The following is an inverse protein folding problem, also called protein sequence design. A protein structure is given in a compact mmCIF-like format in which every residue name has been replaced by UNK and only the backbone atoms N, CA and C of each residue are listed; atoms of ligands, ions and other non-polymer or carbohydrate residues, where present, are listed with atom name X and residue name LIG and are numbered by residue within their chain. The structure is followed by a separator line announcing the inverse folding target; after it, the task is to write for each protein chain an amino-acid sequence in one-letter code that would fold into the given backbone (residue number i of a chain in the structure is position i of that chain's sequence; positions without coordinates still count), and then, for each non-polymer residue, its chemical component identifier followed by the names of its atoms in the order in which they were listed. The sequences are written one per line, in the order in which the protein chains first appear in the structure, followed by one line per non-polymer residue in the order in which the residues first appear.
data_IF_310177004242
#
_entry.id   IF_310177004242
#
_cell.length_a   1.000
_cell.length_b   1.000
_cell.length_c   1.000
_cell.angle_alpha   90.00
_cell.angle_beta   90.00
_cell.angle_gamma   90.00
#
_symmetry.space_group_name_H-M   'P 1'
#
loop_
_entity.id
_entity.type
_entity.pdbx_description
1 polymer ?
#
# COMPACT_ATOMS: atom_id res chain seq x y z
N UNK A 1 5.87 -32.45 17.35
CA UNK A 1 6.47 -33.13 16.24
C UNK A 1 4.85 -33.40 15.27
N UNK A 2 4.56 -32.23 14.65
CA UNK A 2 3.79 -32.52 13.41
C UNK A 2 3.94 -32.18 11.99
N UNK A 3 4.46 -32.70 11.22
CA UNK A 3 4.70 -32.26 10.06
C UNK A 3 3.61 -31.08 9.41
N UNK A 4 2.99 -30.41 9.51
CA UNK A 4 2.59 -29.46 8.25
C UNK A 4 2.80 -29.63 6.96
N UNK A 5 2.70 -30.79 6.42
CA UNK A 5 2.68 -30.66 5.30
C UNK A 5 2.43 -29.49 4.27
N UNK A 6 3.11 -28.60 3.99
CA UNK A 6 2.76 -27.71 3.17
C UNK A 6 2.38 -28.31 1.79
N UNK A 7 1.40 -28.36 1.72
CA UNK A 7 0.69 -28.55 0.12
C UNK A 7 1.73 -27.68 -1.05
N UNK A 8 2.65 -28.24 -1.33
CA UNK A 8 3.36 -27.90 -2.26
C UNK A 8 2.61 -27.34 -3.90
N UNK A 9 2.54 -25.99 -3.38
CA UNK A 9 1.63 -24.91 -4.26
C UNK A 9 2.14 -25.08 -5.73
N UNK A 10 1.11 -25.61 -6.90
CA UNK A 10 1.71 -25.64 -7.89
C UNK A 10 2.45 -24.40 -8.87
N UNK A 11 3.87 -24.45 -9.22
CA UNK A 11 4.59 -23.76 -9.33
C UNK A 11 4.20 -21.98 -10.42
N UNK A 12 4.40 -21.47 -9.98
CA UNK A 12 4.02 -20.06 -10.88
C UNK A 12 4.32 -20.16 -12.44
N UNK A 13 3.43 -19.88 -13.03
CA UNK A 13 4.15 -19.25 -14.65
C UNK A 13 5.59 -19.23 -14.70
N UNK A 14 6.63 -20.00 -15.55
CA UNK A 14 8.23 -19.15 -15.65
C UNK A 14 7.69 -17.75 -16.00
N UNK A 15 7.55 -17.40 -16.68
CA UNK A 15 7.46 -15.71 -16.75
C UNK A 15 7.32 -14.51 -14.96
N UNK A 16 6.36 -15.22 -14.49
CA UNK A 16 5.96 -14.69 -13.50
C UNK A 16 7.00 -14.54 -12.22
N UNK A 17 7.61 -16.06 -12.44
CA UNK A 17 8.18 -16.44 -11.17
C UNK A 17 9.59 -15.83 -11.50
N UNK A 18 9.95 -15.73 -12.69
CA UNK A 18 11.24 -15.05 -12.78
C UNK A 18 11.60 -13.58 -12.65
N UNK A 19 10.24 -12.82 -12.76
CA UNK A 19 9.91 -11.31 -12.41
C UNK A 19 9.96 -11.65 -10.80
N UNK A 20 9.08 -12.27 -9.90
CA UNK A 20 9.28 -12.64 -7.87
C UNK A 20 10.85 -12.67 -8.17
N UNK A 21 11.70 -13.59 -8.32
CA UNK A 21 12.60 -14.11 -8.27
C UNK A 21 13.90 -13.04 -8.48
N UNK A 22 13.88 -12.62 -9.18
CA UNK A 22 14.38 -11.12 -9.77
C UNK A 22 13.92 -9.76 -8.78
N UNK A 23 12.87 -9.89 -8.67
CA UNK A 23 12.43 -8.57 -7.58
C UNK A 23 13.24 -8.94 -5.86
N UNK A 24 13.02 -10.64 -5.71
CA UNK A 24 13.46 -11.05 -4.47
C UNK A 24 14.65 -10.63 -4.06
N UNK A 25 15.77 -10.94 -6.00
CA UNK A 25 17.08 -10.64 -5.65
C UNK A 25 17.16 -9.61 -5.56
N UNK A 26 16.72 -8.52 -5.94
CA UNK A 26 17.08 -6.89 -6.07
C UNK A 26 16.44 -6.64 -4.76
N UNK A 27 15.86 -6.91 -3.76
CA UNK A 27 15.54 -6.42 -2.58
C UNK A 27 17.00 -6.73 -1.15
N UNK A 28 17.44 -7.97 -1.89
CA UNK A 28 19.06 -7.70 -1.21
C UNK A 28 19.60 -7.51 -1.28
N UNK A 29 19.90 -6.65 -2.84
CA UNK A 29 21.11 -6.02 -2.88
C UNK A 29 20.99 -4.74 -2.36
N UNK A 30 20.36 -4.41 -1.76
CA UNK A 30 19.97 -2.73 -0.98
C UNK A 30 18.61 -2.24 -0.44
N UNK A 31 17.99 -0.95 0.18
CA UNK A 31 17.29 -0.78 0.64
C UNK A 31 16.07 0.09 -1.00
N UNK A 32 15.10 -0.25 -1.34
CA UNK A 32 14.24 0.15 -2.61
C UNK A 32 12.80 0.07 -1.93
N UNK A 33 12.53 1.44 -1.47
CA UNK A 33 11.10 2.15 -0.89
C UNK A 33 10.25 3.01 -2.39
N UNK A 34 8.74 3.34 -2.35
CA UNK A 34 8.23 3.54 -2.95
C UNK A 34 7.06 5.11 -2.40
N UNK A 35 6.80 5.61 -3.09
CA UNK A 35 5.57 6.52 -2.89
C UNK A 35 4.75 5.88 -4.35
N UNK A 36 3.36 5.42 -3.34
CA UNK A 36 2.04 5.20 -4.74
C UNK A 36 1.06 5.82 -4.58
N UNK A 37 0.84 7.20 -4.93
CA UNK A 37 -0.35 7.70 -4.27
C UNK A 37 -1.31 7.41 -5.77
N UNK A 38 -2.64 7.33 -5.53
CA UNK A 38 -3.71 7.14 -6.23
C UNK A 38 -3.81 8.18 -7.00
N UNK A 39 -4.07 8.76 -8.31
CA UNK A 39 -4.21 9.86 -8.99
C UNK A 39 -5.57 10.62 -9.06
N UNK A 40 -6.40 10.59 -7.97
CA UNK A 40 -8.29 11.21 -7.63
C UNK A 40 -8.15 12.64 -6.86
N UNK A 41 -7.27 12.93 -7.43
CA UNK A 41 -6.63 14.78 -7.33
C UNK A 41 -5.56 14.92 -6.73
N UNK A 42 -5.50 16.34 -6.20
CA UNK A 42 -4.06 16.69 -5.70
C UNK A 42 -3.79 15.79 -4.51
N UNK A 43 -2.25 15.94 -4.26
CA UNK A 43 -1.95 15.48 -2.59
C UNK A 43 -2.39 16.50 -1.39
N UNK A 44 -2.77 15.63 -1.05
CA UNK A 44 -3.50 16.17 0.61
C UNK A 44 -1.88 16.44 1.44
N UNK A 45 -1.94 17.53 2.51
CA UNK A 45 -1.17 17.20 3.28
C UNK A 45 -0.91 16.15 3.46
N UNK A 46 -1.91 15.17 4.38
CA UNK A 46 -1.34 13.67 4.87
C UNK A 46 -0.67 12.90 3.87
N UNK A 47 -0.80 13.43 2.41
CA UNK A 47 0.26 12.49 1.26
C UNK A 47 1.29 13.08 1.48
N UNK A 48 1.57 14.64 1.08
CA UNK A 48 2.81 15.23 0.95
C UNK A 48 3.48 15.06 2.16
N UNK A 49 3.42 14.90 3.31
CA UNK A 49 3.96 14.31 4.79
C UNK A 49 4.58 12.52 4.51
N UNK A 50 3.49 11.85 4.28
CA UNK A 50 4.05 10.41 3.71
C UNK A 50 5.20 10.42 2.89
N UNK A 51 4.76 11.03 1.82
CA UNK A 51 5.77 11.48 0.44
C UNK A 51 7.00 11.74 0.88
N UNK A 52 7.32 12.96 1.57
CA UNK A 52 8.47 13.03 2.79
C UNK A 52 9.20 12.45 3.46
N UNK A 53 8.43 11.48 4.54
CA UNK A 53 8.62 11.01 5.31
C UNK A 53 8.91 9.69 4.68
N UNK A 54 8.82 8.86 3.92
CA UNK A 54 9.07 7.98 2.88
C UNK A 54 10.54 7.95 1.79
N UNK A 55 10.45 9.23 1.63
CA UNK A 55 11.87 9.94 0.64
C UNK A 55 13.26 9.06 1.59
N UNK A 56 12.88 10.46 2.70
CA UNK A 56 13.89 10.43 3.98
C UNK A 56 14.12 8.93 4.33
N UNK A 57 13.31 8.42 4.50
CA UNK A 57 13.55 6.87 4.92
C UNK A 57 14.39 5.97 3.70
N UNK A 58 14.02 6.10 2.42
CA UNK A 58 15.16 6.01 1.50
C UNK A 58 16.45 6.46 1.57
N UNK A 59 16.40 8.01 1.33
CA UNK A 59 17.39 8.68 1.32
C UNK A 59 18.76 8.23 1.95
N UNK A 60 18.17 8.31 3.34
CA UNK A 60 18.82 8.07 4.60
C UNK A 60 19.82 6.61 4.58
N UNK A 61 19.01 6.05 3.55
CA UNK A 61 19.68 4.22 3.81
C UNK A 61 20.74 4.41 2.32
N UNK A 62 20.93 5.13 1.44
CA UNK A 62 21.28 5.34 0.39
C UNK A 62 20.89 4.60 -0.78
N UNK A 63 19.51 4.45 -0.37
CA UNK A 63 18.08 3.49 -1.64
C UNK A 63 17.27 4.30 -2.24
N UNK A 64 17.11 3.57 -3.27
CA UNK A 64 16.33 3.73 -4.00
C UNK A 64 14.61 3.93 -3.68
N UNK A 65 14.27 5.21 -4.48
CA UNK A 65 13.01 5.40 -3.87
C UNK A 65 11.80 5.87 -5.25
N UNK A 66 10.90 4.64 -5.41
CA UNK A 66 10.37 4.50 -6.74
C UNK A 66 8.87 5.83 -6.75
N UNK A 67 8.64 5.94 -7.69
CA UNK A 67 7.09 6.42 -8.09
C UNK A 67 6.40 5.43 -8.63
N UNK A 68 4.72 5.28 -8.06
CA UNK A 68 4.23 4.70 -8.87
C UNK A 68 2.67 5.08 -8.57
N UNK A 69 2.15 5.01 -9.31
CA UNK A 69 0.56 5.83 -9.62
C UNK A 69 -0.26 4.27 -9.46
N UNK A 70 -1.15 4.15 -8.41
CA UNK A 70 -2.05 3.14 -8.28
C UNK A 70 -3.28 3.73 -8.87
N UNK A 71 -3.60 3.32 -10.37
CA UNK A 71 -4.69 4.07 -11.26
C UNK A 71 -5.64 3.10 -11.68
N UNK A 72 -5.27 1.96 -11.19
CA UNK A 72 -6.49 0.69 -11.66
C UNK A 72 -8.01 0.83 -11.62
N UNK A 73 -8.52 2.14 -10.62
CA UNK A 73 -9.90 2.31 -10.20
C UNK A 73 -10.18 3.48 -11.66
N UNK A 74 -10.00 3.62 -12.53
CA UNK A 74 -10.09 4.33 -13.48
C UNK A 74 -11.67 5.50 -13.24
N UNK A 75 -12.87 4.76 -12.50
CA UNK A 75 -13.84 5.90 -12.62
C UNK A 75 -13.26 6.97 -11.56
N UNK A 76 -11.94 7.05 -10.67
CA UNK A 76 -12.45 7.59 -9.65
C UNK A 76 -10.71 8.37 -9.81
N UNK A 77 -9.95 7.98 -10.89
CA UNK A 77 -8.66 8.70 -11.39
C UNK A 77 -9.50 10.41 -11.76
N UNK A 78 -8.64 11.09 -11.80
CA UNK A 78 -8.94 12.33 -12.14
C UNK A 78 -8.00 13.51 -13.34
N UNK A 79 -8.86 13.56 -14.16
CA UNK A 79 -7.86 14.71 -15.25
C UNK A 79 -6.87 15.58 -14.58
N UNK A 80 -5.83 15.31 -14.80
CA UNK A 80 -4.62 16.41 -14.42
C UNK A 80 -3.87 15.90 -13.49
N UNK A 81 -4.49 15.23 -12.29
CA UNK A 81 -4.21 14.43 -11.06
C UNK A 81 -2.76 13.73 -10.96
N UNK A 82 -2.54 13.07 -12.10
CA UNK A 82 -0.39 12.56 -12.03
C UNK A 82 0.06 14.20 -12.56
N UNK A 83 -0.40 14.61 -13.27
CA UNK A 83 0.86 16.02 -13.58
C UNK A 83 1.06 16.65 -12.36
N UNK A 84 -0.21 17.24 -11.70
CA UNK A 84 0.02 17.53 -10.32
C UNK A 84 0.25 16.83 -8.95
N UNK A 85 0.91 15.21 -8.94
CA UNK A 85 1.08 14.68 -8.20
C UNK A 85 2.95 15.17 -8.70
N UNK A 86 3.18 14.58 -9.78
CA UNK A 86 4.80 14.94 -10.10
C UNK A 86 5.34 16.88 -10.20
N UNK A 87 4.44 17.44 -10.86
CA UNK A 87 4.78 19.03 -10.18
C UNK A 87 5.24 18.92 -8.55
N UNK A 88 3.59 18.80 -7.74
CA UNK A 88 4.33 18.36 -6.15
C UNK A 88 5.08 18.34 -5.65
N UNK A 89 5.56 17.27 -5.72
CA UNK A 89 7.14 16.24 -6.14
C UNK A 89 7.80 16.99 -5.90
N UNK A 90 8.19 17.32 -7.70
CA UNK A 90 9.33 17.91 -8.25
C UNK A 90 9.22 19.76 -7.12
N UNK A 91 8.47 20.30 -6.69
CA UNK A 91 8.43 21.61 -6.18
C UNK A 91 9.08 21.48 -4.92
N UNK A 92 8.23 20.31 -4.42
CA UNK A 92 9.21 20.07 -2.63
C UNK A 92 10.11 19.33 -2.79
N UNK A 93 11.13 19.10 -3.76
CA UNK A 93 12.58 18.34 -3.98
C UNK A 93 12.66 16.87 -3.76
N UNK A 94 11.26 16.32 -4.12
CA UNK A 94 11.49 14.62 -3.69
C UNK A 94 11.75 13.93 -5.05
N UNK A 95 12.76 13.77 -5.74
CA UNK A 95 13.06 13.32 -6.33
C UNK A 95 13.06 11.72 -6.45
N UNK A 96 12.44 11.01 -7.63
CA UNK A 96 12.26 9.40 -7.46
C UNK A 96 14.14 8.42 -8.60
N UNK A 97 13.61 7.80 -8.36
CA UNK A 97 14.53 6.83 -9.00
C UNK A 97 14.18 5.81 -10.60
N UNK A 98 14.07 6.47 -11.60
CA UNK A 98 13.51 5.78 -12.37
C UNK A 98 12.15 6.28 -13.38
N UNK A 99 11.59 5.74 -13.96
CA UNK A 99 10.63 6.11 -14.47
C UNK A 99 9.18 5.62 -13.72
N UNK A 100 8.17 6.90 -13.83
CA UNK A 100 6.95 6.92 -13.32
C UNK A 100 5.97 5.46 -13.80
N UNK A 101 6.30 4.55 -12.89
CA UNK A 101 5.55 3.27 -12.67
C UNK A 101 3.94 3.69 -12.50
N UNK A 102 3.04 2.88 -13.55
CA UNK A 102 1.42 3.08 -13.85
C UNK A 102 0.81 1.56 -13.71
N UNK A 103 0.04 1.30 -12.71
CA UNK A 103 -1.00 0.54 -12.76
C UNK A 103 -1.21 -0.31 -13.19
N UNK A 104 -1.76 0.82 -14.58
CA UNK A 104 -3.09 0.42 -15.69
C UNK A 104 -2.24 0.19 -16.39
N UNK A 105 -0.87 0.04 -16.85
CA UNK A 105 -0.22 -0.20 -17.86
C UNK A 105 0.30 -1.51 -17.68
N UNK A 106 0.12 -2.26 -16.27
CA UNK A 106 0.61 -3.39 -15.84
C UNK A 106 -0.21 -4.34 -15.77
N UNK A 107 -1.43 -4.25 -16.14
CA UNK A 107 -2.89 -5.11 -15.88
C UNK A 107 -2.56 -6.46 -16.07
N UNK A 108 -1.96 -6.96 -17.62
CA UNK A 108 -1.25 -7.87 -18.29
C UNK A 108 -0.50 -8.92 -16.65
N UNK A 109 0.74 -8.22 -16.27
CA UNK A 109 0.75 -9.06 -15.21
C UNK A 109 -0.17 -9.47 -13.81
N UNK A 110 -0.49 -8.53 -13.59
CA UNK A 110 -1.99 -8.37 -12.74
C UNK A 110 -2.77 -10.16 -12.22
N UNK A 111 -2.87 -9.98 -13.89
CA UNK A 111 -3.84 -10.98 -14.79
C UNK A 111 -3.14 -12.18 -14.76
N UNK A 112 -2.09 -12.22 -15.45
CA UNK A 112 -0.89 -13.32 -14.76
C UNK A 112 -0.85 -14.02 -13.44
N UNK A 113 -0.80 -13.32 -12.77
CA UNK A 113 -0.68 -13.78 -11.13
C UNK A 113 -2.05 -13.97 -10.62
N UNK A 114 -3.28 -13.38 -10.95
CA UNK A 114 -4.54 -13.86 -10.81
C UNK A 114 -5.01 -15.43 -10.91
N UNK A 115 -4.37 -15.86 -12.56
CA UNK A 115 -4.73 -16.69 -13.68
C UNK A 115 -4.08 -17.43 -12.53
N UNK A 116 -2.37 -17.39 -12.38
CA UNK A 116 -1.55 -18.32 -11.52
C UNK A 116 -2.66 -18.90 -10.21
N UNK A 117 -3.06 -18.22 -9.29
CA UNK A 117 -3.70 -18.64 -8.07
C UNK A 117 -5.09 -19.19 -8.50
N UNK A 118 -5.55 -19.01 -9.55
CA UNK A 118 -6.46 -20.24 -10.06
C UNK A 118 -6.51 -20.93 -10.32
N UNK A 119 -5.22 -21.00 -11.27
CA UNK A 119 -5.07 -22.56 -11.14
C UNK A 119 -4.47 -23.38 -10.26
N UNK A 120 -3.97 -22.86 -9.12
CA UNK A 120 -3.50 -23.78 -7.94
C UNK A 120 -4.86 -24.15 -7.38
N UNK A 121 -6.07 -23.17 -7.54
CA UNK A 121 -7.33 -23.89 -6.75
C UNK A 121 -6.96 -23.02 -5.82
N UNK A 122 -6.49 -21.88 -5.26
CA UNK A 122 -6.76 -21.12 -4.56
C UNK A 122 -7.85 -19.97 -4.43
N UNK A 123 -8.11 -19.82 -5.41
CA UNK A 123 -9.16 -18.70 -5.66
C UNK A 123 -10.40 -19.67 -6.03
N UNK A 124 -12.15 -18.85 -5.29
CA UNK A 124 -13.40 -19.44 -5.86
C UNK A 124 -13.86 -18.27 -5.82
N UNK A 125 -14.92 -18.32 -6.65
CA UNK A 125 -15.99 -17.39 -7.12
C UNK A 125 -17.17 -16.65 -5.93
N UNK A 126 -17.09 -15.64 -5.72
CA UNK A 126 -17.84 -15.36 -4.81
C UNK A 126 -18.91 -14.17 -5.27
N UNK A 127 -20.85 -14.36 -5.05
CA UNK A 127 -21.55 -13.76 -5.17
C UNK A 127 -22.58 -12.69 -4.48
N UNK A 128 -21.70 -12.28 -3.43
CA UNK A 128 -22.05 -11.84 -2.12
C UNK A 128 -22.06 -10.49 -2.82
N UNK A 129 -23.01 -9.56 -2.27
CA UNK A 129 -23.35 -8.25 -2.81
C UNK A 129 -22.67 -7.52 -1.36
N UNK A 130 -22.42 -6.16 -1.70
CA UNK A 130 -22.07 -5.11 -0.61
C UNK A 130 -22.88 -5.53 0.76
N UNK A 131 -24.31 -5.34 0.04
CA UNK A 131 -26.21 -4.62 0.74
C UNK A 131 -25.34 -6.31 1.85
N UNK A 132 -25.38 -7.78 1.51
CA UNK A 132 -25.36 -8.75 1.84
C UNK A 132 -24.21 -8.68 2.93
N UNK A 133 -23.22 -8.14 2.58
CA UNK A 133 -22.07 -8.27 3.57
C UNK A 133 -22.44 -7.06 4.72
N UNK A 134 -22.75 -5.92 4.58
CA UNK A 134 -23.00 -4.66 5.76
C UNK A 134 -23.53 -5.01 7.10
N UNK A 135 -24.48 -5.97 7.02
CA UNK A 135 -24.82 -6.41 8.34
C UNK A 135 -23.94 -7.37 9.11
N UNK A 136 -22.76 -7.68 8.65
CA UNK A 136 -21.42 -8.56 8.82
C UNK A 136 -20.39 -7.71 9.12
N UNK A 137 -20.31 -6.33 9.01
CA UNK A 137 -19.36 -5.29 8.92
C UNK A 137 -19.32 -4.89 10.82
N UNK A 138 -18.54 -4.76 11.04
CA UNK A 138 -18.09 -4.71 12.53
C UNK A 138 -18.54 -3.17 12.93
N UNK A 139 -19.18 -3.17 14.42
CA UNK A 139 -19.60 -1.74 14.50
C UNK A 139 -18.61 -1.33 14.87
N UNK A 140 -18.20 -0.02 14.30
CA UNK A 140 -17.09 1.14 14.76
C UNK A 140 -15.41 1.04 13.92
N UNK A 141 -15.68 0.90 12.95
CA UNK A 141 -14.33 1.11 11.71
C UNK A 141 -13.68 0.20 11.99
N UNK A 142 -14.05 -0.95 12.41
CA UNK A 142 -12.86 -2.52 12.06
C UNK A 142 -13.15 -3.23 10.44
N UNK A 143 -12.63 -3.40 10.01
CA UNK A 143 -12.61 -3.67 8.65
C UNK A 143 -13.49 -5.20 8.58
N UNK A 144 -14.90 -5.29 8.06
CA UNK A 144 -15.77 -6.08 7.90
C UNK A 144 -14.88 -7.58 7.28
N UNK A 145 -14.53 -8.74 8.49
CA UNK A 145 -14.12 -9.85 7.58
C UNK A 145 -15.14 -10.73 6.95
N UNK A 146 -14.51 -11.22 5.60
CA UNK A 146 -15.73 -11.86 5.12
C UNK A 146 -16.00 -13.21 5.73
N UNK A 147 -17.30 -13.67 5.87
CA UNK A 147 -17.50 -14.75 6.72
C UNK A 147 -17.55 -16.10 5.74
N UNK A 148 -17.14 -16.25 4.54
CA UNK A 148 -16.74 -17.69 3.83
C UNK A 148 -17.96 -17.49 3.20
N UNK A 149 -19.15 -16.69 3.20
CA UNK A 149 -20.25 -17.50 2.47
C UNK A 149 -20.25 -18.24 1.58
N UNK A 150 -19.33 -17.66 0.67
CA UNK A 150 -19.43 -18.60 -0.72
C UNK A 150 -18.46 -19.15 -1.13
N UNK A 151 -17.59 -20.02 -0.07
CA UNK A 151 -16.25 -20.63 0.02
C UNK A 151 -16.37 -22.34 -0.57
N UNK A 152 -17.52 -22.79 0.08
CA UNK A 152 -18.15 -24.10 -0.28
C UNK A 152 -18.75 -24.25 -1.12
N UNK A 153 -19.33 -23.14 -2.08
CA UNK A 153 -20.43 -23.04 -2.58
C UNK A 153 -19.63 -23.76 -4.23
N UNK A 154 -20.54 -24.28 -5.23
CA UNK A 154 -20.04 -24.89 -6.36
C UNK A 154 -20.18 -23.92 -7.13
N UNK A 155 -20.57 -22.75 -7.10
CA UNK A 155 -20.61 -21.54 -8.02
C UNK A 155 -19.71 -21.38 -9.03
N UNK A 156 -20.23 -21.06 -10.21
CA UNK A 156 -19.51 -21.05 -11.77
C UNK A 156 -18.86 -19.60 -11.44
N UNK A 157 -18.00 -19.79 -12.47
CA UNK A 157 -16.91 -18.68 -12.60
C UNK A 157 -17.82 -17.32 -14.07
N UNK A 158 -19.02 -18.12 -14.37
CA UNK A 158 -19.45 -17.34 -15.58
C UNK A 158 -20.51 -16.01 -14.90
N UNK A 159 -21.03 -15.17 -15.87
CA UNK A 159 -22.08 -14.36 -15.24
C UNK A 159 -23.44 -15.28 -14.77
N UNK A 160 -23.96 -14.92 -14.15
CA UNK A 160 -25.34 -15.38 -13.77
C UNK A 160 -25.85 -13.77 -13.02
N UNK A 161 -27.43 -13.34 -13.93
CA UNK A 161 -28.53 -12.85 -13.54
C UNK A 161 -27.34 -11.09 -13.92
N UNK A 162 -26.94 -11.32 -15.38
CA UNK A 162 -26.12 -10.42 -15.86
C UNK A 162 -24.75 -9.81 -15.18
N UNK A 163 -24.38 -10.58 -13.78
CA UNK A 163 -23.23 -10.28 -12.99
C UNK A 163 -22.46 -11.23 -12.61
N UNK A 164 -20.73 -10.62 -13.12
CA UNK A 164 -19.49 -11.76 -12.98
C UNK A 164 -19.36 -12.32 -11.39
N UNK A 165 -18.97 -13.26 -10.75
CA UNK A 165 -18.83 -12.89 -9.64
C UNK A 165 -17.37 -12.35 -9.18
N UNK A 166 -17.22 -12.20 -7.81
CA UNK A 166 -15.99 -11.38 -7.52
C UNK A 166 -15.00 -12.36 -7.43
N UNK A 167 -13.83 -12.22 -7.35
CA UNK A 167 -12.95 -13.49 -7.64
C UNK A 167 -12.56 -13.30 -5.56
N UNK A 168 -12.58 -14.26 -4.89
CA UNK A 168 -11.63 -14.34 -3.94
C UNK A 168 -10.45 -15.32 -3.27
N UNK A 169 -9.58 -15.05 -2.71
CA UNK A 169 -8.58 -15.83 -1.97
C UNK A 169 -8.73 -16.26 -1.13
N UNK A 170 -8.58 -17.97 -1.02
CA UNK A 170 -9.34 -18.48 -0.06
C UNK A 170 -7.78 -17.98 0.90
N UNK A 171 -8.20 -18.04 2.46
CA UNK A 171 -7.51 -18.44 3.27
C UNK A 171 -7.42 -19.44 4.16
N UNK A 172 -6.40 -20.27 3.99
CA UNK A 172 -6.20 -21.48 4.79
C UNK A 172 -5.72 -20.85 6.58
N UNK A 173 -6.63 -21.99 7.13
CA UNK A 173 -5.81 -21.40 8.77
C UNK A 173 -3.93 -21.13 8.89
N UNK A 174 -4.14 -20.27 9.86
CA UNK A 174 -2.39 -19.67 10.05
C UNK A 174 -2.18 -18.44 10.08
N UNK A 175 -1.35 -17.74 10.78
CA UNK A 175 -1.08 -16.73 10.74
C UNK A 175 -0.09 -16.07 10.08
N UNK A 176 -0.72 -14.58 9.53
CA UNK A 176 0.15 -13.44 8.82
C UNK A 176 0.86 -12.76 9.29
N UNK A 177 2.46 -13.17 9.08
CA UNK A 177 3.46 -12.40 9.45
C UNK A 177 4.27 -11.13 8.84
N UNK A 178 4.59 -9.83 9.51
CA UNK A 178 5.46 -9.12 8.77
C UNK A 178 6.87 -8.26 10.19
N UNK A 179 7.14 -7.64 9.33
CA UNK A 179 8.28 -6.96 10.02
C UNK A 179 7.57 -5.15 9.86
N UNK A 180 7.45 -4.76 11.01
CA UNK A 180 7.31 -3.09 11.32
C UNK A 180 8.79 -2.34 11.66
N UNK A 181 8.95 -1.89 11.09
CA UNK A 181 9.71 -0.54 11.18
C UNK A 181 9.83 0.25 12.88
N UNK A 182 8.36 0.59 13.10
CA UNK A 182 8.38 1.38 14.01
C UNK A 182 7.46 0.68 15.17
N UNK A 183 6.86 -0.27 15.13
CA UNK A 183 6.19 -0.62 15.92
C UNK A 183 6.73 -2.40 16.49
N UNK A 184 5.82 -2.89 16.64
CA UNK A 184 5.82 -4.45 17.20
C UNK A 184 5.73 -4.66 15.55
N UNK A 185 6.49 -6.11 15.65
CA UNK A 185 6.15 -7.04 14.48
C UNK A 185 4.77 -7.61 13.91
N UNK A 186 4.20 -6.98 12.70
CA UNK A 186 2.61 -7.25 12.46
C UNK A 186 2.29 -8.78 12.43
N UNK A 187 1.25 -8.91 13.22
CA UNK A 187 1.04 -10.47 13.41
C UNK A 187 -1.22 -10.72 13.26
N UNK A 188 -1.59 -11.09 12.69
CA UNK A 188 -2.89 -11.79 12.11
C UNK A 188 -3.16 -13.17 11.78
N UNK A 189 -4.38 -13.09 12.73
CA UNK A 189 -5.23 -14.53 12.29
C UNK A 189 -5.38 -14.64 10.98
N UNK A 190 -5.20 -15.61 9.58
CA UNK A 190 -5.27 -15.33 8.00
C UNK A 190 -7.38 -14.99 8.13
N UNK A 191 -7.89 -16.27 8.67
CA UNK A 191 -9.02 -16.48 8.41
C UNK A 191 -10.19 -15.53 9.31
N UNK A 192 -10.00 -15.33 11.17
CA UNK A 192 -10.31 -14.58 11.33
C UNK A 192 -10.27 -13.28 11.90
N UNK A 193 -8.79 -12.51 11.23
CA UNK A 193 -8.75 -11.19 11.09
C UNK A 193 -8.78 -10.52 9.63
N UNK A 194 -8.46 -11.18 8.78
CA UNK A 194 -8.43 -11.12 7.28
C UNK A 194 -9.56 -11.53 6.61
N UNK A 195 -9.79 -12.73 6.69
CA UNK A 195 -10.83 -12.86 5.70
C UNK A 195 -10.35 -13.41 4.34
N UNK A 196 -11.44 -14.22 3.43
CA UNK A 196 -10.71 -14.17 1.98
C UNK A 196 -11.09 -13.06 1.34
N UNK A 197 -9.86 -12.45 0.88
CA UNK A 197 -9.32 -11.22 0.05
C UNK A 197 -10.28 -11.25 -1.51
N UNK A 198 -10.50 -10.02 -1.65
CA UNK A 198 -11.39 -10.10 -3.03
C UNK A 198 -10.16 -9.46 -3.86
N UNK A 199 -9.46 -10.34 -5.17
CA UNK A 199 -8.35 -10.29 -5.72
C UNK A 199 -9.00 -9.87 -6.99
N UNK A 200 -10.34 -9.64 -7.68
CA UNK A 200 -10.92 -9.38 -8.95
C UNK A 200 -11.98 -8.96 -8.28
N UNK A 201 -12.95 -7.64 -8.67
CA UNK A 201 -13.90 -7.17 -7.94
C UNK A 201 -15.14 -7.64 -9.19
N UNK A 202 -16.56 -7.63 -8.86
CA UNK A 202 -17.94 -8.31 -9.93
C UNK A 202 -17.85 -7.41 -10.93
N UNK A 203 -17.33 -6.46 -10.75
CA UNK A 203 -17.13 -5.67 -11.84
C UNK A 203 -16.16 -5.56 -12.95
N UNK A 204 -15.25 -6.34 -13.01
CA UNK A 204 -14.39 -6.92 -13.62
C UNK A 204 -13.38 -6.32 -13.30
N UNK A 205 -12.88 -5.28 -12.50
CA UNK A 205 -11.47 -4.39 -11.90
C UNK A 205 -10.77 -5.48 -11.23
N UNK A 206 -9.57 -5.03 -11.47
CA UNK A 206 -8.05 -5.86 -10.49
C UNK A 206 -8.19 -4.96 -9.11
N UNK A 207 -8.21 -5.90 -7.81
CA UNK A 207 -8.13 -5.27 -6.69
C UNK A 207 -6.94 -4.53 -6.34
N UNK A 208 -7.00 -3.97 -5.29
CA UNK A 208 -5.94 -2.67 -4.73
C UNK A 208 -4.85 -4.18 -4.21
N UNK A 209 -5.36 -4.60 -3.32
CA UNK A 209 -4.45 -5.50 -2.52
C UNK A 209 -3.70 -6.78 -3.65
N UNK A 210 -4.85 -7.41 -4.71
CA UNK A 210 -3.84 -8.24 -5.77
C UNK A 210 -2.01 -7.48 -6.37
N UNK A 211 -2.93 -6.40 -7.13
CA UNK A 211 -1.76 -5.01 -8.02
C UNK A 211 -0.85 -4.46 -6.88
N UNK A 212 -0.95 -3.95 -5.85
CA UNK A 212 0.40 -3.74 -4.96
C UNK A 212 1.12 -4.76 -4.48
N UNK A 213 0.53 -6.12 -4.18
CA UNK A 213 1.43 -7.54 -3.45
C UNK A 213 2.18 -7.90 -4.40
N UNK A 214 1.55 -7.92 -6.07
CA UNK A 214 2.29 -8.32 -7.16
C UNK A 214 3.44 -7.11 -7.36
N UNK A 215 3.51 -6.01 -7.21
CA UNK A 215 4.44 -4.77 -7.32
C UNK A 215 5.13 -4.69 -6.50
N UNK A 216 4.71 -5.01 -5.25
CA UNK A 216 5.88 -5.14 -4.41
C UNK A 216 6.99 -5.98 -4.01
N UNK A 217 6.45 -7.04 -5.08
CA UNK A 217 7.00 -8.27 -5.16
C UNK A 217 7.96 -8.06 -6.58
N UNK A 218 7.67 -7.95 -7.29
CA UNK A 218 8.33 -7.59 -8.73
C UNK A 218 8.76 -6.72 -9.17
N UNK A 219 9.25 -5.86 -8.26
CA UNK A 219 9.53 -4.36 -7.99
C UNK A 219 10.73 -4.50 -6.86
N UNK A 220 10.96 -5.64 -6.28
CA UNK A 220 11.62 -5.07 -4.93
C UNK A 220 11.96 -4.87 -4.23
N UNK A 221 10.88 -4.26 -3.59
CA UNK A 221 10.27 -3.18 -2.45
C UNK A 221 10.65 -3.97 -1.45
N UNK A 222 11.62 -3.07 -0.82
CA UNK A 222 12.06 -3.78 0.73
C UNK A 222 11.71 -3.51 1.98
N UNK A 223 11.14 -2.41 1.83
CA UNK A 223 10.45 -1.67 2.27
C UNK A 223 9.28 -0.63 2.17
N UNK A 224 8.32 -0.51 2.85
CA UNK A 224 6.91 0.22 2.07
C UNK A 224 6.83 1.18 3.59
N UNK A 225 7.09 2.17 3.59
CA UNK A 225 6.63 3.45 4.33
C UNK A 225 5.09 3.86 3.88
N UNK A 226 4.20 3.90 4.63
CA UNK A 226 2.75 4.82 4.47
C UNK A 226 1.94 5.04 5.44
N UNK A 227 1.56 5.68 5.33
CA UNK A 227 0.35 5.79 6.74
C UNK A 227 -0.26 4.69 7.08
N UNK A 228 -0.84 5.11 8.74
CA UNK A 228 -1.48 3.80 9.51
C UNK A 228 -2.66 3.94 9.47
N UNK A 229 -3.15 4.32 8.72
CA UNK A 229 -4.91 4.21 7.81
C UNK A 229 -4.82 2.79 6.87
N UNK A 230 -3.37 2.55 6.56
CA UNK A 230 -3.34 1.31 5.48
C UNK A 230 -2.96 -0.08 6.33
N UNK A 231 -2.76 0.36 7.79
CA UNK A 231 -2.16 -0.97 8.60
C UNK A 231 -3.17 -2.23 8.57
N UNK A 232 -4.40 -1.95 8.80
CA UNK A 232 -5.13 -2.77 8.50
C UNK A 232 -5.61 -3.61 6.53
N UNK A 233 -4.81 -3.26 6.08
CA UNK A 233 -4.51 -3.75 4.56
C UNK A 233 -3.67 -4.81 3.91
N UNK A 234 -2.42 -4.41 5.07
CA UNK A 234 -1.25 -5.35 5.36
C UNK A 234 -0.92 -6.35 4.83
N UNK A 235 -2.19 -6.97 5.84
CA UNK A 235 -2.58 -8.30 6.39
C UNK A 235 -3.19 -9.01 4.81
N UNK A 236 -4.11 -8.42 4.12
CA UNK A 236 -4.51 -9.18 3.08
C UNK A 236 -3.41 -9.32 1.87
N UNK A 237 -2.76 -8.02 2.05
CA UNK A 237 -1.44 -8.00 0.80
C UNK A 237 -0.70 -9.03 1.27
N UNK A 238 -0.28 -9.56 2.41
CA UNK A 238 0.81 -10.18 2.92
C UNK A 238 0.50 -11.75 2.51
N UNK A 239 -1.11 -11.56 2.75
CA UNK A 239 -1.88 -13.14 2.30
C UNK A 239 -1.43 -13.40 0.83
N UNK A 240 -1.28 -12.52 -0.14
CA UNK A 240 -1.36 -12.34 -1.71
C UNK A 240 -0.10 -12.94 -2.19
N UNK A 241 0.93 -12.19 -0.85
CA UNK A 241 2.22 -12.39 -1.58
C UNK A 241 2.77 -14.19 -1.00
N UNK A 242 2.43 -14.53 0.46
CA UNK A 242 2.60 -15.70 0.73
C UNK A 242 1.53 -16.63 -0.17
N UNK A 243 0.75 -16.06 -0.70
CA UNK A 243 -0.50 -17.15 -1.82
C UNK A 243 0.52 -17.26 -3.53
N UNK A 244 1.56 -16.65 -3.81
CA UNK A 244 2.44 -16.35 -4.52
C UNK A 244 4.18 -16.85 -4.23
N UNK A 245 4.23 -17.37 -2.81
CA UNK A 245 5.20 -18.13 -2.15
C UNK A 245 6.25 -17.38 -2.53
N UNK A 246 6.22 -16.13 -1.77
CA UNK A 246 6.79 -14.98 -1.69
C UNK A 246 6.58 -14.22 -0.27
N UNK A 247 7.95 -13.68 0.24
CA UNK A 247 8.07 -13.15 1.59
C UNK A 247 7.51 -11.35 1.70
N UNK A 248 6.85 -11.03 2.44
CA UNK A 248 6.73 -9.43 2.20
C UNK A 248 7.79 -8.52 2.74
N UNK A 249 7.79 -7.32 2.28
CA UNK A 249 8.50 -6.33 2.00
C UNK A 249 8.62 -6.24 3.74
N UNK A 250 9.24 -5.49 4.62
CA UNK A 250 9.02 -4.51 5.71
C UNK A 250 8.36 -3.52 5.75
N UNK A 251 7.38 -3.12 6.73
CA UNK A 251 6.44 -2.36 6.86
C UNK A 251 6.80 -1.08 7.66
N UNK A 252 6.47 0.25 7.02
CA UNK A 252 6.50 0.91 8.17
C UNK A 252 5.26 2.01 7.51
N UNK A 253 4.39 2.05 9.28
CA UNK A 253 2.94 2.88 8.63
C UNK A 253 3.97 3.72 9.69
N UNK A 254 2.92 4.74 9.43
CA UNK A 254 3.52 6.29 10.16
C UNK A 254 2.63 7.31 10.49
N UNK A 255 2.22 7.69 11.31
CA UNK A 255 1.01 8.10 12.41
C UNK A 255 0.49 9.35 11.06
N UNK A 256 -0.80 9.35 11.06
CA UNK A 256 -1.77 10.19 10.55
C UNK A 256 -1.51 11.72 11.01
N UNK A 257 -1.86 12.59 10.09
CA UNK A 257 -2.07 14.08 10.66
C UNK A 257 -2.86 14.29 10.99
N UNK A 258 -3.23 14.49 12.28
CA UNK A 258 -4.23 14.98 13.05
C UNK A 258 -4.58 16.45 13.23
N UNK A 259 -5.68 17.18 12.96
CA UNK A 259 -5.73 18.27 13.83
C UNK A 259 -5.60 18.75 15.38
N UNK A 260 -5.53 20.09 15.68
CA UNK A 260 -4.96 20.14 17.29
C UNK A 260 -6.17 19.57 18.07
N UNK A 261 -7.15 18.90 17.50
CA UNK A 261 -8.23 17.79 18.07
C UNK A 261 -8.08 16.29 18.41
N UNK A 262 -6.82 15.98 17.62
CA UNK A 262 -6.63 14.81 16.90
C UNK A 262 -7.14 13.78 16.42
N UNK A 263 -8.47 14.98 15.03
CA UNK A 263 -8.97 14.74 14.31
C UNK A 263 -7.70 14.18 13.08
N UNK A 264 -8.58 12.99 12.24
CA UNK A 264 -7.34 13.14 10.91
C UNK A 264 -8.01 14.19 9.89
N UNK A 265 -7.09 14.86 9.25
CA UNK A 265 -7.19 15.96 8.59
C UNK A 265 -7.68 15.13 7.34
N UNK A 266 -8.98 15.60 6.79
CA UNK A 266 -9.82 14.84 5.70
C UNK A 266 -10.25 15.96 4.36
N UNK A 267 -10.16 15.37 3.39
CA UNK A 267 -10.19 16.22 2.49
C UNK A 267 -12.03 17.65 2.53
N UNK A 268 -12.38 16.96 3.43
CA UNK A 268 -13.62 17.93 3.84
C UNK A 268 -13.19 19.14 4.44
N UNK A 269 -12.66 19.28 5.85
CA UNK A 269 -12.16 20.20 6.71
C UNK A 269 -10.67 20.75 6.26
N UNK A 270 -10.46 21.17 4.94
CA UNK A 270 -9.17 21.58 4.54
C UNK A 270 -7.64 21.17 4.80
N UNK A 271 -7.70 19.65 4.66
CA UNK A 271 -6.84 19.25 4.20
C UNK A 271 -6.85 19.36 2.70
N UNK A 272 -6.28 20.94 2.89
CA UNK A 272 -5.61 21.33 1.26
C UNK A 272 -4.44 21.20 0.43
N UNK A 273 -4.36 20.74 -0.56
CA UNK A 273 -2.70 20.33 -1.15
C UNK A 273 -1.86 21.23 -0.87
N UNK A 274 -0.88 21.49 -2.13
CA UNK A 274 -0.19 22.38 -2.37
C UNK A 274 -0.54 23.50 -2.68
N UNK A 275 -1.54 23.82 -3.26
CA UNK A 275 -2.63 24.99 -3.91
C UNK A 275 -2.37 25.89 -2.78
N UNK A 276 -3.03 25.07 -1.58
CA UNK A 276 -2.86 26.36 -0.62
C UNK A 276 -2.22 26.38 -0.06
N UNK A 277 -0.97 26.34 0.39
CA UNK A 277 0.39 26.91 0.85
C UNK A 277 0.82 28.07 -0.20
N UNK A 278 0.73 27.53 -1.97
CA UNK A 278 0.76 28.64 -2.63
C UNK A 278 -0.25 29.65 -2.05
N UNK A 279 -1.30 29.84 -2.12
CA UNK A 279 -2.37 31.17 -1.50
C UNK A 279 -1.94 31.54 -0.78
N UNK A 280 -1.32 30.91 0.25
CA UNK A 280 -0.46 31.59 1.98
C UNK A 280 1.15 32.16 1.23
N UNK A 281 1.01 32.10 0.34
CA UNK A 281 3.02 32.65 -0.06
C UNK A 281 3.83 31.89 0.63
N UNK A 282 3.62 30.70 0.77
CA UNK A 282 4.97 30.09 1.09
C UNK A 282 5.10 29.30 0.08
N UNK A 283 6.83 28.98 -0.12
CA UNK A 283 7.66 28.65 -0.51
C UNK A 283 7.94 27.04 -0.21
N UNK A 284 8.82 26.13 -0.95
CA UNK A 284 9.20 24.80 -0.63
C UNK A 284 9.82 24.30 0.37
N UNK A 285 10.61 25.57 0.65
CA UNK A 285 11.60 25.20 2.40
C UNK A 285 10.41 25.45 3.73
N UNK A 286 9.57 26.61 3.30
CA UNK A 286 8.76 26.49 4.53
C UNK A 286 7.42 25.13 4.48
N UNK A 287 7.24 24.69 3.27
CA UNK A 287 6.05 23.52 3.48
C UNK A 287 6.84 22.34 3.98
N UNK A 288 7.87 22.18 3.25
CA UNK A 288 9.38 21.37 3.43
C UNK A 288 9.32 21.28 5.48
N UNK A 289 9.73 22.01 5.60
CA UNK A 289 9.74 22.45 7.37
C UNK A 289 8.36 22.35 8.28
N UNK A 290 6.89 22.61 7.37
CA UNK A 290 5.91 22.50 8.28
C UNK A 290 5.72 21.26 8.07
N UNK A 291 6.08 20.36 6.99
CA UNK A 291 5.80 18.55 6.71
C UNK A 291 6.77 17.95 7.97
N UNK A 292 8.11 18.38 7.97
CA UNK A 292 8.97 17.97 9.24
C UNK A 292 8.93 18.02 10.49
N UNK A 293 8.44 19.07 10.59
CA UNK A 293 7.87 19.43 12.19
C UNK A 293 6.85 18.93 12.27
N UNK A 294 5.59 19.02 11.45
CA UNK A 294 4.48 17.70 11.67
C UNK A 294 4.76 16.49 12.14
N UNK A 295 5.48 15.69 11.84
CA UNK A 295 6.19 14.72 12.03
C UNK A 295 7.35 14.90 13.46
N UNK A 296 7.80 15.66 13.99
CA UNK A 296 8.21 15.89 15.36
C UNK A 296 10.11 15.84 14.71
N UNK A 297 10.15 15.95 13.43
CA UNK A 297 11.87 15.80 12.99
C UNK A 297 12.31 17.31 13.10
N UNK A 298 12.15 18.44 13.48
CA UNK A 298 12.43 20.02 13.45
C UNK A 298 11.36 20.88 14.17
N UNK A 299 11.97 21.45 14.76
CA UNK A 299 10.97 22.98 15.72
C UNK A 299 10.16 23.64 14.22
N UNK A 300 8.89 23.83 14.95
CA UNK A 300 8.10 24.23 14.24
C UNK A 300 8.30 26.12 13.70
N UNK A 301 8.17 26.17 12.28
CA UNK A 301 8.59 27.58 11.83
C UNK A 301 10.19 26.77 11.47
N UNK A 302 10.58 25.91 11.35
CA UNK A 302 11.50 25.90 10.69
C UNK A 302 11.49 26.13 8.94
N UNK A 303 12.23 26.48 8.46
CA UNK A 303 12.61 26.68 6.90
C UNK A 303 13.75 25.63 6.45
N UNK A 304 13.43 24.58 5.36
CA UNK A 304 14.61 23.83 5.35
C UNK A 304 13.87 23.57 4.15
N UNK A 305 15.18 23.12 2.76
CA UNK A 305 14.28 22.34 1.74
C UNK A 305 14.36 20.75 2.27
N UNK A 306 14.38 19.37 1.36
CA UNK A 306 14.32 18.28 1.48
C UNK A 306 15.96 17.50 1.83
N UNK A 307 16.89 18.58 0.73
CA UNK A 307 18.19 18.33 0.63
C UNK A 307 18.69 19.22 1.89
N UNK A 308 18.47 19.67 2.45
CA UNK A 308 18.87 20.03 3.94
C UNK A 308 18.92 19.45 5.01
N UNK A 309 17.38 19.18 5.04
CA UNK A 309 16.58 18.09 5.45
C UNK A 309 17.54 17.22 5.64
N UNK A 310 17.60 16.00 4.59
CA UNK A 310 18.23 15.16 4.69
C UNK A 310 20.08 14.61 5.07
N UNK A 311 20.71 15.89 4.96
CA UNK A 311 21.43 16.04 6.01
C UNK A 311 21.87 16.34 7.05
N UNK A 312 20.76 17.08 7.34
CA UNK A 312 20.88 17.20 9.40
C UNK A 312 20.35 16.09 9.96
N UNK A 313 19.39 15.02 9.31
CA UNK A 313 19.24 13.65 9.60
C UNK A 313 20.05 12.94 9.65
N UNK A 314 19.85 11.71 10.56
CA UNK A 314 20.70 10.23 10.45
C UNK A 314 19.32 9.50 10.66
N UNK A 315 19.33 8.21 10.00
CA UNK A 315 18.41 6.77 9.58
C UNK A 315 18.05 6.49 10.73
N UNK A 316 18.81 6.76 12.21
CA UNK A 316 18.19 6.39 13.63
C UNK A 316 17.34 7.43 14.06
N UNK A 317 17.85 8.34 14.07
CA UNK A 317 17.11 9.97 14.26
C UNK A 317 15.69 9.74 13.99
N UNK A 318 15.46 9.61 12.73
CA UNK A 318 14.18 9.47 11.44
C UNK A 318 13.36 7.92 12.53
N UNK A 319 13.98 6.59 12.57
CA UNK A 319 13.32 5.99 13.47
C UNK A 319 12.74 6.08 14.51
N UNK A 320 13.79 6.52 15.60
CA UNK A 320 13.71 6.92 16.53
C UNK A 320 11.99 7.78 17.00
N UNK A 321 12.43 8.99 15.77
CA UNK A 321 10.54 9.56 16.16
C UNK A 321 9.65 9.48 15.69
N UNK A 322 9.73 8.38 14.53
CA UNK A 322 8.56 7.82 14.32
C UNK A 322 8.11 6.50 14.98
N UNK A 323 8.67 6.34 15.81
CA UNK A 323 8.75 5.14 16.50
C UNK A 323 7.99 5.79 18.05
N UNK A 324 8.16 6.93 18.52
CA UNK A 324 7.92 7.48 19.62
C UNK A 324 6.34 8.07 19.52
N UNK A 325 6.18 8.20 17.84
CA UNK A 325 4.99 8.59 17.51
C UNK A 325 3.81 7.65 17.80
N UNK A 326 4.22 6.56 18.02
CA UNK A 326 3.33 5.39 17.70
C UNK A 326 3.19 5.00 19.17
N UNK A 327 3.85 5.34 20.16
CA UNK A 327 3.68 4.88 21.43
C UNK A 327 2.97 5.87 22.25
#
# INVERSE_FOLDING_TARGET
MSDASLLAAAPLPSPLQALVEAGLAQRQRGYRGRFAPSPTGALHRGNLRTALLSWLHARLRGGAWLLRLDDLDTPRNRAGAETSILDDLAWLGLDWDGPVLRQSERRGLYATALSALRRQGLLYPCRCSRRLLAPISAPHGATAVYPGTCRAASGGWGPAQGRLPSWRLRLEPGRLHWLESYGAPGELDGPAAVGDVVLRRADGYLAYHLATAVDELVLGISDVVRGDDLWSATGAQVAVMAALGAAPPRYGHVPLWCDGGGRRLSKREGAEGLAAYHQLGMDAAAVVGQLAASAALVPAASRLSAAELLQQLSSERLDQVLRGAQA
#
